data_IF_525368600641
#
_entry.id   IF_525368600641
#
_cell.length_a   1.000
_cell.length_b   1.000
_cell.length_c   1.000
_cell.angle_alpha   90.00
_cell.angle_beta   90.00
_cell.angle_gamma   90.00
#
_symmetry.space_group_name_H-M   'P 1'
#
loop_
_entity.id
_entity.type
_entity.pdbx_description
1 polymer ?
#
# COMPACT_ATOMS: atom_id res chain seq x y z
N UNK A 1 -12.54 24.90 19.45
CA UNK A 1 -12.63 24.48 17.86
C UNK A 1 -11.48 23.76 17.29
N UNK A 2 -10.50 23.10 18.00
CA UNK A 2 -9.92 22.24 16.98
C UNK A 2 -10.64 20.85 17.84
N UNK A 3 -11.45 20.92 18.88
CA UNK A 3 -11.87 19.69 19.35
C UNK A 3 -12.90 19.12 18.80
N UNK A 4 -13.79 20.46 17.94
CA UNK A 4 -15.31 19.65 17.15
C UNK A 4 -14.66 19.22 15.95
N UNK A 5 -13.88 19.86 15.25
CA UNK A 5 -12.99 19.62 14.15
C UNK A 5 -12.50 17.79 14.40
N UNK A 6 -12.21 17.78 15.12
CA UNK A 6 -11.52 16.21 15.78
C UNK A 6 -12.60 15.01 16.14
N UNK A 7 -13.97 15.76 16.48
CA UNK A 7 -15.02 14.92 16.57
C UNK A 7 -15.15 14.69 15.00
N UNK A 8 -15.42 15.71 14.33
CA UNK A 8 -16.02 15.57 12.52
C UNK A 8 -15.16 14.65 11.97
N UNK A 9 -13.52 14.87 12.28
CA UNK A 9 -12.75 13.86 11.76
C UNK A 9 -12.85 11.98 12.18
N UNK A 10 -13.15 12.28 13.20
CA UNK A 10 -13.09 10.99 13.86
C UNK A 10 -14.82 10.25 12.80
N UNK A 11 -15.59 10.81 13.25
CA UNK A 11 -17.09 10.77 12.62
C UNK A 11 -16.75 10.16 11.11
N UNK A 12 -15.80 11.08 10.52
CA UNK A 12 -15.79 10.39 8.98
C UNK A 12 -14.76 9.44 8.93
N UNK A 13 -13.77 9.33 9.81
CA UNK A 13 -13.16 7.76 10.01
C UNK A 13 -14.31 6.59 9.95
N UNK A 14 -15.09 6.82 11.12
CA UNK A 14 -16.06 5.45 11.74
C UNK A 14 -16.81 5.37 10.03
N UNK A 15 -17.54 6.35 9.41
CA UNK A 15 -18.04 6.18 8.26
C UNK A 15 -17.15 5.85 7.07
N UNK A 16 -16.13 6.01 6.97
CA UNK A 16 -14.75 5.17 6.23
C UNK A 16 -14.80 3.54 6.41
N UNK A 17 -14.79 3.65 7.83
CA UNK A 17 -14.57 1.74 8.22
C UNK A 17 -15.90 1.42 7.90
N UNK A 18 -17.06 1.68 7.61
CA UNK A 18 -18.10 1.21 7.02
C UNK A 18 -18.26 0.57 5.50
N UNK A 19 -17.54 1.52 4.78
CA UNK A 19 -17.78 1.44 3.22
C UNK A 19 -17.44 0.13 3.19
N UNK A 20 -17.51 -0.57 1.66
CA UNK A 20 -17.44 -2.16 1.10
C UNK A 20 -15.75 -2.04 0.66
N UNK A 21 -15.11 -1.27 0.30
CA UNK A 21 -13.79 -1.05 -0.04
C UNK A 21 -13.04 -1.11 0.98
N UNK A 22 -13.35 -0.34 2.15
CA UNK A 22 -12.53 -0.71 3.43
C UNK A 22 -12.54 -1.98 4.47
N UNK A 23 -13.72 -3.04 4.09
CA UNK A 23 -14.19 -4.61 4.20
C UNK A 23 -13.58 -5.02 3.30
N UNK A 24 -13.28 -4.99 2.10
CA UNK A 24 -12.74 -5.77 1.06
C UNK A 24 -11.41 -5.51 1.43
N UNK A 25 -10.42 -4.50 1.65
CA UNK A 25 -9.01 -4.35 1.85
C UNK A 25 -8.68 -5.46 2.95
N UNK A 26 -9.43 -5.01 4.41
CA UNK A 26 -9.23 -6.21 5.16
C UNK A 26 -9.34 -7.48 5.15
N UNK A 27 -10.06 -8.03 4.43
CA UNK A 27 -10.62 -9.39 4.17
C UNK A 27 -9.22 -9.62 3.41
N UNK A 28 -8.95 -8.98 2.09
CA UNK A 28 -7.84 -9.28 1.58
C UNK A 28 -6.13 -9.15 2.03
N UNK A 29 -6.11 -8.31 2.85
CA UNK A 29 -5.17 -8.17 3.72
C UNK A 29 -4.82 -9.28 5.09
N UNK A 30 -6.09 -9.49 5.65
CA UNK A 30 -5.91 -10.84 6.08
C UNK A 30 -5.18 -12.14 5.12
N UNK A 31 -6.11 -11.99 3.94
CA UNK A 31 -6.16 -13.28 3.20
C UNK A 31 -4.27 -13.71 2.39
N UNK A 32 -3.63 -12.51 2.41
CA UNK A 32 -2.44 -12.46 2.05
C UNK A 32 -1.25 -12.48 3.48
N UNK A 33 -2.05 -12.10 4.40
CA UNK A 33 -1.15 -12.48 6.07
C UNK A 33 -1.08 -14.22 5.80
N UNK A 34 -1.92 -14.73 6.18
CA UNK A 34 -2.74 -16.17 5.94
C UNK A 34 -1.89 -16.86 4.97
N UNK A 35 -1.42 -16.41 3.76
CA UNK A 35 -0.82 -16.71 2.56
C UNK A 35 0.79 -16.99 2.67
N UNK A 36 1.21 -18.21 3.44
CA UNK A 36 2.47 -18.58 4.24
C UNK A 36 3.43 -18.38 2.48
N UNK A 37 3.34 -18.96 1.29
CA UNK A 37 4.09 -18.53 0.56
C UNK A 37 4.25 -17.31 -0.15
N UNK A 38 3.50 -16.54 -0.37
CA UNK A 38 3.31 -15.05 -0.22
C UNK A 38 4.29 -14.52 0.59
N UNK A 39 4.08 -14.98 2.17
CA UNK A 39 4.71 -14.38 3.15
C UNK A 39 6.73 -14.45 2.94
N UNK A 40 6.73 -15.80 2.76
CA UNK A 40 7.97 -16.15 2.45
C UNK A 40 8.68 -15.34 1.21
N UNK A 41 7.76 -15.01 0.10
CA UNK A 41 8.26 -14.43 -1.14
C UNK A 41 8.61 -12.91 -0.73
N UNK A 42 7.78 -12.24 0.14
CA UNK A 42 7.95 -11.19 0.52
C UNK A 42 9.47 -10.92 1.67
N UNK A 43 9.50 -11.83 2.27
CA UNK A 43 10.35 -11.92 3.35
C UNK A 43 11.78 -12.22 2.70
N UNK A 44 11.94 -13.07 1.53
CA UNK A 44 12.95 -13.34 0.35
C UNK A 44 13.13 -12.16 -0.01
N UNK A 45 12.30 -11.37 -0.94
CA UNK A 45 12.46 -10.27 -1.73
C UNK A 45 12.79 -9.13 -0.55
N UNK A 46 12.70 -8.90 0.48
CA UNK A 46 13.18 -7.56 1.20
C UNK A 46 14.49 -7.83 1.58
N UNK A 47 14.99 -9.14 1.87
CA UNK A 47 16.19 -9.36 2.13
C UNK A 47 17.06 -9.21 1.43
N UNK A 48 16.53 -9.73 0.11
CA UNK A 48 17.81 -9.27 -1.16
C UNK A 48 17.58 -8.30 -1.80
N UNK A 49 16.33 -7.43 -1.46
CA UNK A 49 16.60 -5.78 -2.12
C UNK A 49 17.81 -4.94 -0.73
N UNK A 50 17.50 -5.53 0.48
CA UNK A 50 18.54 -5.31 1.29
C UNK A 50 20.09 -5.13 0.76
N UNK A 51 20.23 -6.43 0.18
CA UNK A 51 22.04 -6.70 0.23
C UNK A 51 21.86 -6.04 -1.42
N UNK A 52 20.99 -6.10 -2.14
CA UNK A 52 20.98 -5.30 -3.48
C UNK A 52 21.39 -3.54 -3.24
N UNK A 53 21.00 -2.87 -2.64
CA UNK A 53 20.77 -1.91 -1.99
C UNK A 53 22.56 -1.80 -1.28
N UNK A 54 22.69 -2.34 -0.60
CA UNK A 54 24.23 -2.48 0.00
C UNK A 54 25.39 -2.32 -1.33
N UNK A 55 25.24 -3.71 -2.34
CA UNK A 55 25.72 -3.47 -2.81
C UNK A 55 26.05 -2.56 -4.22
N UNK A 56 24.87 -1.58 -4.39
CA UNK A 56 24.77 -0.48 -4.50
C UNK A 56 26.12 0.75 -4.54
N UNK A 57 25.27 0.52 -2.90
CA UNK A 57 25.88 1.71 -2.35
C UNK A 57 27.83 1.40 -2.19
N UNK A 58 28.51 0.31 -2.18
CA UNK A 58 29.66 0.01 -2.78
C UNK A 58 30.02 0.10 -4.06
N UNK A 59 29.52 0.65 -4.86
CA UNK A 59 30.11 0.79 -6.02
C UNK A 59 29.86 -0.86 -6.74
N UNK A 60 29.15 -1.95 -6.42
CA UNK A 60 29.09 -3.28 -7.14
C UNK A 60 27.81 -3.07 -7.60
N UNK A 61 27.67 -3.78 -8.76
CA UNK A 61 26.47 -4.13 -9.23
C UNK A 61 26.33 -5.73 -9.08
N UNK A 62 25.35 -6.30 -9.56
CA UNK A 62 25.04 -7.68 -8.81
C UNK A 62 23.99 -7.80 -9.99
N UNK A 63 24.12 -8.38 -11.35
CA UNK A 63 22.94 -8.81 -12.00
C UNK A 63 22.29 -10.33 -11.94
N UNK A 64 22.82 -11.62 -10.90
CA UNK A 64 22.46 -11.97 -11.03
C UNK A 64 21.35 -12.25 -9.65
N UNK A 65 21.86 -11.00 -8.62
CA UNK A 65 20.72 -10.63 -7.70
C UNK A 65 19.59 -9.93 -8.04
N UNK A 66 19.71 -9.07 -9.13
CA UNK A 66 18.41 -8.88 -9.82
C UNK A 66 17.70 -9.33 -10.81
N UNK A 67 18.29 -10.27 -11.36
CA UNK A 67 17.73 -11.44 -11.68
C UNK A 67 16.68 -11.95 -10.67
N UNK A 68 17.01 -12.66 -9.69
CA UNK A 68 16.59 -12.93 -8.84
C UNK A 68 15.23 -12.10 -7.90
N UNK A 69 15.48 -10.71 -7.97
CA UNK A 69 14.51 -10.06 -7.55
C UNK A 69 13.59 -10.45 -8.50
N UNK A 70 13.77 -10.04 -9.53
CA UNK A 70 12.93 -10.05 -10.58
C UNK A 70 12.35 -11.06 -10.69
N UNK A 71 12.65 -12.71 -10.22
CA UNK A 71 11.86 -13.76 -10.25
C UNK A 71 10.82 -14.12 -9.27
N UNK A 72 11.22 -13.36 -7.83
CA UNK A 72 10.68 -13.06 -6.60
C UNK A 72 9.36 -12.52 -7.09
N UNK A 73 9.76 -11.21 -7.67
CA UNK A 73 8.69 -10.56 -7.93
C UNK A 73 7.30 -10.95 -9.41
N UNK A 74 7.43 -11.42 -10.39
CA UNK A 74 7.21 -12.23 -10.95
C UNK A 74 6.42 -13.32 -10.33
N UNK A 75 6.84 -13.93 -9.17
CA UNK A 75 6.02 -14.82 -8.60
C UNK A 75 4.80 -14.65 -7.29
N UNK A 76 5.40 -13.33 -7.10
CA UNK A 76 4.50 -12.63 -6.09
C UNK A 76 3.52 -11.86 -6.90
N UNK A 77 3.77 -11.39 -8.08
CA UNK A 77 2.68 -11.16 -9.18
C UNK A 77 1.47 -11.58 -9.51
N UNK A 78 2.13 -13.15 -9.45
CA UNK A 78 1.31 -14.56 -9.89
C UNK A 78 0.60 -14.67 -8.21
N UNK A 79 0.63 -14.57 -7.41
CA UNK A 79 -0.19 -15.28 -6.25
C UNK A 79 -1.34 -14.24 -6.30
N UNK A 80 -2.56 -15.19 -6.20
CA UNK A 80 -4.00 -14.70 -5.83
C UNK A 80 -4.34 -14.01 -4.73
N UNK A 81 -3.44 -13.82 -3.74
CA UNK A 81 -3.74 -13.03 -2.35
C UNK A 81 -3.06 -11.73 -2.70
N UNK A 82 -1.62 -11.47 -3.63
CA UNK A 82 -1.27 -10.50 -3.40
C UNK A 82 -1.84 -9.41 -4.77
N UNK A 83 -2.32 -10.13 -5.70
CA UNK A 83 -3.19 -9.36 -6.73
C UNK A 83 -4.62 -8.58 -5.91
N UNK A 84 -5.52 -9.55 -5.16
CA UNK A 84 -6.86 -9.30 -4.54
C UNK A 84 -6.68 -8.08 -3.60
N UNK A 85 -5.06 -8.34 -2.98
CA UNK A 85 -4.55 -7.12 -2.24
C UNK A 85 -4.50 -5.72 -2.66
N UNK A 86 -3.92 -5.87 -4.09
CA UNK A 86 -3.25 -4.79 -4.49
C UNK A 86 -4.73 -4.26 -4.98
N UNK A 87 -6.01 -4.63 -5.65
CA UNK A 87 -7.36 -4.49 -6.33
C UNK A 87 -7.52 -3.56 -4.70
N UNK A 88 -8.42 -4.05 -4.21
CA UNK A 88 -8.89 -3.99 -2.77
C UNK A 88 -8.12 -2.92 -2.35
N UNK A 89 -6.86 -2.41 -2.06
CA UNK A 89 -6.30 -1.32 -1.66
C UNK A 89 -5.87 -0.53 -2.36
N UNK A 90 -5.82 -0.88 -4.23
CA UNK A 90 -6.05 0.57 -5.02
C UNK A 90 -7.74 1.39 -4.87
N UNK A 91 -8.73 0.06 -4.60
CA UNK A 91 -9.84 0.72 -4.88
C UNK A 91 -10.03 1.59 -3.36
N UNK A 92 -10.08 1.05 -2.43
CA UNK A 92 -9.77 2.14 -0.80
C UNK A 92 -9.36 3.44 -1.01
N UNK A 93 -7.86 3.17 -1.73
CA UNK A 93 -7.40 4.86 -1.74
C UNK A 93 -7.95 5.49 -2.86
N UNK A 94 -8.64 5.39 -4.45
CA UNK A 94 -9.42 6.00 -4.87
C UNK A 94 -11.01 6.40 -4.03
N UNK A 95 -11.68 6.21 -3.25
CA UNK A 95 -12.50 6.57 -2.47
C UNK A 95 -12.02 7.52 -1.56
N UNK A 96 -10.65 6.94 -0.99
CA UNK A 96 -9.88 8.18 -0.14
C UNK A 96 -9.57 9.46 -0.76
N UNK A 97 -8.93 9.30 -1.82
CA UNK A 97 -9.08 10.33 -2.76
C UNK A 97 -10.15 11.64 -3.19
N UNK A 98 -10.90 10.61 -3.58
CA UNK A 98 -12.62 11.77 -3.72
C UNK A 98 -12.93 12.38 -2.25
N UNK A 99 -12.50 11.71 -0.94
CA UNK A 99 -12.96 12.54 -0.35
C UNK A 99 -11.78 13.52 0.33
N UNK A 100 -10.56 13.38 0.13
CA UNK A 100 -9.69 14.49 -0.22
C UNK A 100 -9.90 15.60 -0.81
N UNK A 101 -10.22 15.00 -1.90
CA UNK A 101 -10.46 15.93 -3.03
C UNK A 101 -12.05 17.12 -2.68
N UNK A 102 -12.95 16.45 -1.94
CA UNK A 102 -13.96 17.22 -1.58
C UNK A 102 -13.76 18.07 -0.37
N UNK A 103 -12.99 17.61 0.45
CA UNK A 103 -12.25 18.86 1.16
C UNK A 103 -11.34 19.97 1.05
N UNK A 104 -10.62 19.36 -0.06
CA UNK A 104 -9.63 20.21 -0.81
C UNK A 104 -10.24 21.42 -1.56
N UNK A 105 -11.50 20.95 -2.38
CA UNK A 105 -12.32 22.29 -3.03
C UNK A 105 -12.84 23.35 -2.26
N UNK A 106 -13.18 22.75 -0.90
CA UNK A 106 -13.83 23.16 0.17
C UNK A 106 -13.26 24.29 0.91
N UNK A 107 -11.76 23.83 1.18
CA UNK A 107 -10.57 24.73 1.73
C UNK A 107 -10.00 25.89 1.02
N UNK A 108 -9.80 25.59 -0.39
CA UNK A 108 -8.97 25.92 -1.49
C UNK A 108 -7.67 25.74 -1.31
N UNK A 109 -7.16 24.35 -1.12
CA UNK A 109 -5.87 24.17 -0.91
C UNK A 109 -5.47 22.73 -0.93
N UNK A 110 -4.52 22.28 -2.05
CA UNK A 110 -4.16 21.16 -2.94
C UNK A 110 -3.45 20.37 -2.04
N UNK A 111 -4.70 19.53 -1.25
CA UNK A 111 -3.62 18.54 -0.85
C UNK A 111 -3.25 17.27 -0.91
N UNK A 112 -3.30 16.99 -2.58
CA UNK A 112 -3.11 16.16 -3.33
C UNK A 112 -1.56 16.05 -3.41
N UNK A 113 -0.53 17.26 -3.38
CA UNK A 113 0.67 17.75 -3.03
C UNK A 113 1.55 16.83 -2.10
N UNK A 114 0.91 16.63 -0.74
CA UNK A 114 1.45 16.45 0.28
C UNK A 114 1.69 14.59 -0.22
N UNK A 115 0.30 14.12 -0.65
CA UNK A 115 1.05 12.34 -1.16
C UNK A 115 2.25 12.24 -2.27
N UNK A 116 2.05 13.41 -2.71
CA UNK A 116 3.29 12.72 -4.04
C UNK A 116 5.11 12.84 -3.97
N UNK A 117 5.21 12.97 -2.67
CA UNK A 117 6.97 13.70 -2.22
C UNK A 117 7.15 12.42 -1.99
#
# INVERSE_FOLDING_TARGET
MLDVLREKAIALADEITKLEEYVEFLECEKALKEDEVAQQLLMDFQQKQQEFVAKQMSGEFDQDLMNELSEIQSKLSARESVINFIEAYNKLLTTLAEVLDLISERINVNLAEVYRR
#
